data_IF_531317412707
#
_entry.id   IF_531317412707
#
_cell.length_a   1.000
_cell.length_b   1.000
_cell.length_c   1.000
_cell.angle_alpha   90.00
_cell.angle_beta   90.00
_cell.angle_gamma   90.00
#
_symmetry.space_group_name_H-M   'P 1'
#
loop_
_entity.id
_entity.type
_entity.pdbx_description
1 polymer ?
#
# COMPACT_ATOMS: atom_id res chain seq x y z
N UNK A 1 24.54 -42.27 20.97
CA UNK A 1 25.86 -40.89 20.57
C UNK A 1 25.10 -40.03 20.50
N UNK A 2 25.72 -39.38 21.92
CA UNK A 2 24.98 -37.52 22.18
C UNK A 2 26.37 -36.59 21.74
N UNK A 3 25.73 -35.95 21.17
CA UNK A 3 25.93 -33.82 20.57
C UNK A 3 24.60 -33.46 19.65
N UNK A 4 24.21 -32.54 20.64
CA UNK A 4 25.13 -31.12 21.12
C UNK A 4 24.33 -30.12 20.40
N UNK A 5 23.57 -29.43 21.61
CA UNK A 5 22.91 -28.08 21.27
C UNK A 5 22.82 -27.33 22.37
N UNK A 6 23.88 -27.06 23.51
CA UNK A 6 23.96 -26.06 24.15
C UNK A 6 23.56 -24.54 23.51
N UNK A 7 22.34 -23.92 24.11
CA UNK A 7 23.24 -22.93 25.11
C UNK A 7 21.43 -21.92 25.23
N UNK A 8 21.04 -21.78 26.33
CA UNK A 8 20.92 -20.54 26.83
C UNK A 8 21.97 -20.20 27.53
N UNK A 9 21.65 -19.12 28.02
CA UNK A 9 20.95 -18.01 28.03
C UNK A 9 20.88 -16.33 28.41
N UNK A 10 19.53 -16.06 28.41
CA UNK A 10 19.49 -13.94 28.67
C UNK A 10 20.37 -13.41 28.79
N UNK A 11 20.05 -12.07 28.28
CA UNK A 11 20.19 -10.88 29.18
C UNK A 11 20.84 -9.80 28.82
N UNK A 12 20.47 -8.56 28.12
CA UNK A 12 21.36 -7.49 28.23
C UNK A 12 21.20 -6.52 29.79
N UNK A 13 21.80 -5.19 29.68
CA UNK A 13 22.41 -4.30 29.26
C UNK A 13 24.33 -4.15 30.38
N UNK A 14 24.52 -3.45 29.72
CA UNK A 14 25.53 -1.93 30.41
C UNK A 14 26.68 -1.64 29.92
N UNK A 15 27.14 -0.17 29.72
CA UNK A 15 28.82 0.30 29.43
C UNK A 15 28.83 0.98 28.58
N UNK A 16 28.19 2.59 29.16
CA UNK A 16 28.34 3.67 28.70
C UNK A 16 30.48 3.57 28.67
N UNK A 17 31.25 4.59 27.64
CA UNK A 17 32.05 5.52 27.80
C UNK A 17 32.73 5.66 26.61
N UNK A 18 32.73 6.94 25.88
CA UNK A 18 33.84 7.78 25.37
C UNK A 18 34.91 6.98 24.68
N UNK A 19 34.87 7.53 23.26
CA UNK A 19 36.04 8.25 22.76
C UNK A 19 35.95 9.27 21.69
N UNK A 20 36.16 10.62 21.98
CA UNK A 20 36.18 11.97 21.25
C UNK A 20 37.29 11.29 20.19
N UNK A 21 37.08 12.01 18.58
CA UNK A 21 38.20 11.97 18.13
C UNK A 21 37.17 12.91 16.96
N UNK A 22 37.50 13.78 16.89
CA UNK A 22 36.85 14.44 15.62
C UNK A 22 36.86 13.97 14.36
N UNK A 23 36.45 13.32 13.29
CA UNK A 23 36.60 13.67 11.53
C UNK A 23 35.14 14.47 11.34
N UNK A 24 35.22 15.83 11.11
CA UNK A 24 34.16 16.24 10.10
C UNK A 24 33.53 15.08 9.45
N UNK A 25 32.12 14.61 9.53
CA UNK A 25 31.95 14.11 8.51
C UNK A 25 30.67 15.08 8.48
N UNK A 26 29.78 16.14 7.23
CA UNK A 26 28.50 17.05 7.67
C UNK A 26 28.10 15.85 7.49
N UNK A 27 26.93 16.12 8.33
CA UNK A 27 25.87 15.16 9.25
C UNK A 27 24.96 14.34 8.08
N UNK A 28 23.84 13.56 9.12
CA UNK A 28 23.22 12.67 7.72
C UNK A 28 22.70 13.75 7.02
N UNK A 29 22.79 14.15 6.02
CA UNK A 29 22.13 15.32 4.71
C UNK A 29 21.13 13.79 4.88
N UNK A 30 19.93 14.72 5.14
CA UNK A 30 18.23 14.39 4.80
C UNK A 30 18.23 13.86 3.29
N UNK A 31 19.14 12.70 2.85
CA UNK A 31 18.99 12.60 1.56
C UNK A 31 17.38 12.92 1.35
N UNK A 32 17.32 14.37 0.51
CA UNK A 32 16.39 14.71 -0.35
C UNK A 32 15.62 13.28 -0.95
N UNK A 33 13.96 12.67 -0.80
CA UNK A 33 13.94 11.99 -1.70
C UNK A 33 14.09 12.27 -2.80
N UNK A 34 14.35 11.34 -3.44
CA UNK A 34 14.98 11.47 -5.19
C UNK A 34 13.65 10.96 -5.73
N UNK A 35 13.21 11.93 -6.64
CA UNK A 35 12.15 12.10 -7.03
C UNK A 35 11.81 10.41 -7.50
N UNK A 36 12.71 10.14 -8.57
CA UNK A 36 12.50 8.41 -9.22
C UNK A 36 12.11 7.20 -7.71
N UNK A 37 11.94 7.51 -6.68
CA UNK A 37 11.43 6.95 -5.82
C UNK A 37 10.09 7.15 -5.29
N UNK A 38 9.72 8.55 -5.35
CA UNK A 38 8.06 9.27 -5.39
C UNK A 38 7.30 8.38 -6.47
N UNK A 39 7.90 8.54 -7.37
CA UNK A 39 7.47 8.11 -9.26
C UNK A 39 7.37 6.47 -9.10
N UNK A 40 8.46 5.42 -8.74
CA UNK A 40 8.11 4.21 -8.43
C UNK A 40 6.54 3.80 -7.39
N UNK A 41 7.12 4.78 -6.23
CA UNK A 41 5.71 4.34 -5.17
C UNK A 41 4.41 4.71 -5.56
N UNK A 42 4.69 5.68 -6.68
CA UNK A 42 2.93 5.87 -7.12
C UNK A 42 2.39 5.10 -8.51
N UNK A 43 3.21 4.70 -9.25
CA UNK A 43 3.24 3.70 -9.86
C UNK A 43 2.89 2.26 -9.39
N UNK A 44 3.36 1.73 -8.37
CA UNK A 44 3.05 0.22 -7.68
C UNK A 44 1.27 1.17 -6.57
N UNK A 45 1.15 2.24 -6.41
CA UNK A 45 -0.20 2.19 -5.66
C UNK A 45 -1.54 2.07 -6.93
N UNK A 46 -1.02 2.61 -8.12
CA UNK A 46 -1.71 2.96 -9.45
C UNK A 46 -1.64 1.54 -9.05
N UNK A 47 -0.93 0.63 -9.75
CA UNK A 47 -1.10 -1.16 -9.98
C UNK A 47 -1.88 -1.79 -8.71
N UNK A 48 -2.11 -1.00 -7.48
CA UNK A 48 -2.79 -1.78 -6.53
C UNK A 48 -4.30 -0.95 -6.47
N UNK A 49 -4.54 -0.01 -7.13
CA UNK A 49 -5.73 0.41 -7.15
C UNK A 49 -6.40 0.33 -8.56
N UNK A 50 -5.77 -0.21 -9.08
CA UNK A 50 -6.23 -1.15 -10.66
C UNK A 50 -6.66 -2.40 -10.65
N UNK A 51 -6.01 -3.29 -9.59
CA UNK A 51 -6.37 -4.72 -9.46
C UNK A 51 -7.78 -4.36 -8.04
N UNK A 52 -7.63 -3.33 -7.26
CA UNK A 52 -8.88 -3.35 -6.84
C UNK A 52 -10.23 -2.88 -7.49
N UNK A 53 -10.11 -1.83 -8.73
CA UNK A 53 -11.30 -2.00 -9.41
C UNK A 53 -11.37 -3.09 -9.99
N UNK A 54 -10.30 -3.77 -10.32
CA UNK A 54 -11.35 -5.20 -11.25
C UNK A 54 -11.95 -6.10 -10.59
N UNK A 55 -12.16 -6.18 -9.10
CA UNK A 55 -12.30 -6.74 -8.40
C UNK A 55 -13.75 -5.94 -8.05
N UNK A 56 -13.50 -4.92 -7.99
CA UNK A 56 -15.17 -4.01 -7.55
C UNK A 56 -16.03 -3.99 -8.70
N UNK A 57 -15.53 -4.30 -9.86
CA UNK A 57 -15.95 -4.60 -11.46
C UNK A 57 -16.77 -5.90 -11.55
N UNK A 58 -15.84 -6.48 -11.23
CA UNK A 58 -16.64 -8.20 -10.49
C UNK A 58 -17.68 -8.04 -9.84
N UNK A 59 -17.73 -7.28 -8.76
CA UNK A 59 -18.87 -7.16 -7.85
C UNK A 59 -20.14 -6.23 -8.35
N UNK A 60 -19.60 -5.85 -9.48
CA UNK A 60 -20.71 -4.91 -9.95
C UNK A 60 -21.20 -5.53 -10.88
N UNK A 61 -20.76 -6.34 -11.52
CA UNK A 61 -21.35 -7.05 -12.09
C UNK A 61 -22.39 -8.53 -11.54
N UNK A 62 -21.76 -8.79 -10.53
CA UNK A 62 -22.64 -9.71 -9.75
C UNK A 62 -23.74 -9.34 -9.37
N UNK A 63 -23.78 -8.11 -8.76
CA UNK A 63 -24.86 -7.00 -8.60
C UNK A 63 -25.96 -6.98 -9.78
N UNK A 64 -25.27 -6.77 -10.88
CA UNK A 64 -26.23 -6.63 -12.12
C UNK A 64 -26.62 -7.47 -12.51
N UNK A 65 -26.13 -8.85 -12.56
CA UNK A 65 -26.81 -10.18 -12.93
C UNK A 65 -27.70 -10.36 -11.57
N UNK A 66 -27.52 -10.37 -10.42
CA UNK A 66 -28.75 -10.29 -9.18
C UNK A 66 -30.15 -9.44 -9.76
N UNK A 67 -30.00 -8.02 -10.14
CA UNK A 67 -30.82 -7.19 -10.19
C UNK A 67 -31.25 -7.99 -11.86
N UNK A 68 -30.54 -8.38 -12.31
CA UNK A 68 -31.33 -8.93 -13.68
C UNK A 68 -32.19 -9.92 -13.77
N UNK A 69 -31.85 -10.90 -12.72
CA UNK A 69 -32.46 -12.39 -12.06
C UNK A 69 -33.79 -11.55 -11.22
N UNK A 70 -33.88 -10.83 -10.41
CA UNK A 70 -34.75 -10.56 -9.65
C UNK A 70 -34.79 -8.42 -9.40
N UNK A 71 -35.50 -7.89 -10.04
CA UNK A 71 -35.45 -6.80 -9.58
C UNK A 71 -36.27 -6.40 -8.43
N UNK A 72 -35.54 -5.71 -7.59
CA UNK A 72 -36.03 -5.25 -6.18
C UNK A 72 -35.41 -4.16 -5.41
N UNK A 73 -35.51 -3.52 -4.67
CA UNK A 73 -35.27 -1.94 -3.92
C UNK A 73 -33.90 -2.34 -3.39
N UNK A 74 -33.73 -3.83 -3.01
CA UNK A 74 -32.29 -4.34 -2.22
C UNK A 74 -31.05 -4.70 -3.60
N UNK A 75 -31.59 -5.24 -4.55
CA UNK A 75 -30.54 -5.49 -5.69
C UNK A 75 -30.18 -4.08 -6.38
N UNK A 76 -31.68 -3.32 -6.59
CA UNK A 76 -31.18 -1.59 -7.19
C UNK A 76 -29.73 -1.60 -6.17
N UNK A 77 -30.47 -1.05 -5.10
CA UNK A 77 -29.29 -0.51 -4.04
C UNK A 77 -27.65 -1.13 -4.02
N UNK A 78 -27.96 -2.73 -4.05
CA UNK A 78 -27.00 -3.30 -4.19
C UNK A 78 -25.77 -2.95 -5.47
N UNK A 79 -26.35 -2.92 -6.38
CA UNK A 79 -26.07 -2.67 -7.72
C UNK A 79 -25.16 -1.42 -8.01
N UNK A 80 -26.48 0.36 -7.19
CA UNK A 80 -26.08 1.32 -7.30
C UNK A 80 -24.59 1.36 -6.41
N UNK A 81 -24.58 0.67 -4.80
CA UNK A 81 -23.75 1.01 -3.87
C UNK A 81 -22.39 0.46 -4.79
N UNK A 82 -22.13 -0.95 -5.68
CA UNK A 82 -21.01 -1.14 -6.01
C UNK A 82 -20.65 -0.46 -7.37
N UNK A 83 -21.53 0.14 -7.98
CA UNK A 83 -21.70 1.47 -8.99
C UNK A 83 -20.78 2.57 -8.44
N UNK A 84 -21.45 2.88 -7.69
CA UNK A 84 -20.69 4.20 -6.86
C UNK A 84 -18.79 4.15 -6.29
N UNK A 85 -18.89 3.26 -5.64
CA UNK A 85 -17.48 2.59 -5.52
C UNK A 85 -16.46 1.94 -6.69
N UNK A 86 -17.16 1.69 -7.54
CA UNK A 86 -16.31 1.65 -8.80
C UNK A 86 -16.20 2.94 -9.39
N UNK A 87 -17.04 3.98 -9.72
CA UNK A 87 -16.61 4.87 -9.63
C UNK A 87 -15.49 6.10 -9.05
N UNK A 88 -15.61 5.77 -7.40
CA UNK A 88 -14.31 6.53 -6.50
C UNK A 88 -13.15 6.07 -7.00
N UNK A 89 -13.57 4.38 -6.85
CA UNK A 89 -11.72 3.83 -7.43
C UNK A 89 -11.53 4.86 -8.41
N UNK A 90 -12.11 4.84 -9.98
CA UNK A 90 -11.20 5.14 -11.21
C UNK A 90 -11.45 6.60 -10.26
N UNK A 91 -11.84 7.75 -10.07
CA UNK A 91 -11.82 8.86 -9.78
C UNK A 91 -10.15 8.86 -8.97
N UNK A 92 -10.17 7.99 -7.89
CA UNK A 92 -8.58 7.87 -7.07
C UNK A 92 -7.71 7.57 -8.12
N UNK A 93 -7.84 6.53 -9.02
CA UNK A 93 -6.88 6.20 -10.19
C UNK A 93 -6.59 7.38 -10.89
N UNK A 94 -7.10 8.00 -11.11
CA UNK A 94 -6.92 9.18 -12.28
C UNK A 94 -6.50 10.53 -11.83
N UNK A 95 -6.41 10.28 -9.72
CA UNK A 95 -5.90 11.03 -9.26
C UNK A 95 -4.26 11.16 -9.08
N UNK A 96 -4.12 9.51 -9.14
CA UNK A 96 -2.67 8.63 -9.07
C UNK A 96 -1.88 9.18 -9.79
N UNK A 97 -3.00 8.64 -11.48
CA UNK A 97 -2.11 8.74 -12.67
C UNK A 97 -1.74 10.77 -13.11
N UNK A 98 -2.20 11.61 -12.72
CA UNK A 98 -2.45 12.65 -12.89
C UNK A 98 -1.05 13.73 -12.04
N UNK A 99 -0.81 12.99 -10.73
CA UNK A 99 0.12 13.05 -9.67
C UNK A 99 1.55 12.48 -10.54
N UNK A 100 0.76 11.13 -10.87
CA UNK A 100 2.32 10.70 -11.69
C UNK A 100 3.02 11.55 -12.86
N UNK A 101 2.19 11.66 -13.59
CA UNK A 101 2.39 12.85 -15.08
C UNK A 101 2.92 14.37 -14.80
N UNK A 102 2.63 14.92 -13.08
CA UNK A 102 3.27 15.86 -12.81
C UNK A 102 4.58 15.86 -12.11
N UNK A 103 4.67 14.38 -12.00
CA UNK A 103 6.33 13.88 -10.95
C UNK A 103 7.18 14.19 -12.43
#
# INVERSE_FOLDING_TARGET
RPLGNSSAPASAPAGASAHVASVEAPGPAKAAPKPTADKAKLQRKISSVMRRIEHAEGLLQEAADAMNDEYSEETLAAYEAANANVEEMYETMQALEDQLAMS
#
